data_IF_283688453222
#
_entry.id   IF_283688453222
#
_cell.length_a   1.000
_cell.length_b   1.000
_cell.length_c   1.000
_cell.angle_alpha   90.00
_cell.angle_beta   90.00
_cell.angle_gamma   90.00
#
_symmetry.space_group_name_H-M   'P 1'
#
loop_
_entity.id
_entity.type
_entity.pdbx_description
1 polymer ?
#
# COMPACT_ATOMS: atom_id res chain seq x y z
N UNK A 1 17.49 2.86 -24.29
CA UNK A 1 17.33 3.96 -23.29
C UNK A 1 16.47 2.96 -21.78
N UNK A 2 17.82 2.66 -21.22
CA UNK A 2 17.52 1.96 -19.64
C UNK A 2 17.41 2.78 -19.08
N UNK A 3 16.09 3.17 -18.12
CA UNK A 3 15.79 4.15 -16.93
C UNK A 3 16.01 3.31 -15.96
N UNK A 4 17.36 3.61 -15.07
CA UNK A 4 17.63 3.01 -13.70
C UNK A 4 16.22 2.94 -13.00
N UNK A 5 15.65 1.60 -12.94
CA UNK A 5 14.54 1.60 -12.30
C UNK A 5 15.03 1.86 -10.78
N UNK A 6 15.83 2.03 -9.93
CA UNK A 6 16.49 2.07 -8.93
C UNK A 6 15.97 3.50 -8.02
N UNK A 7 15.03 4.49 -8.86
CA UNK A 7 14.44 5.36 -8.33
C UNK A 7 12.84 5.16 -8.03
N UNK A 8 12.34 4.48 -8.71
CA UNK A 8 10.83 3.91 -8.26
C UNK A 8 10.94 3.36 -7.14
N UNK A 9 11.45 3.01 -6.17
CA UNK A 9 11.65 1.90 -5.46
C UNK A 9 11.09 2.03 -3.80
N UNK A 10 11.13 3.28 -3.97
CA UNK A 10 11.14 3.08 -1.91
C UNK A 10 9.75 2.98 -1.53
N UNK A 11 8.15 2.85 -2.11
CA UNK A 11 7.38 1.91 -1.50
C UNK A 11 6.47 2.77 -2.24
N UNK A 12 5.83 2.13 -3.58
CA UNK A 12 4.80 2.80 -4.43
C UNK A 12 3.60 1.74 -4.21
N UNK A 13 2.42 1.94 -4.86
CA UNK A 13 1.60 0.65 -4.77
C UNK A 13 1.92 -0.25 -5.91
N UNK A 14 1.67 -1.54 -5.80
CA UNK A 14 2.65 -2.37 -7.08
C UNK A 14 1.92 -2.18 -8.27
N UNK A 15 0.16 -1.57 -8.17
CA UNK A 15 -0.54 -1.63 -9.55
C UNK A 15 -0.62 -0.32 -10.26
N UNK A 16 -0.37 1.12 -9.40
CA UNK A 16 -0.45 2.45 -10.33
C UNK A 16 1.06 3.04 -10.23
N UNK A 17 2.28 1.64 -9.81
CA UNK A 17 3.89 2.12 -10.44
C UNK A 17 3.87 1.82 -12.15
N UNK A 18 3.06 0.97 -12.47
CA UNK A 18 2.82 0.84 -14.28
C UNK A 18 2.75 2.23 -14.72
N UNK A 19 1.92 3.11 -13.92
CA UNK A 19 1.79 3.87 -14.84
C UNK A 19 2.55 5.27 -14.27
N UNK A 20 3.44 5.31 -13.43
CA UNK A 20 4.26 6.30 -12.56
C UNK A 20 3.51 6.34 -11.49
N UNK A 21 2.40 6.12 -10.89
CA UNK A 21 1.80 6.56 -10.18
C UNK A 21 2.05 6.04 -8.82
N UNK A 22 0.96 6.14 -7.57
CA UNK A 22 0.88 4.92 -6.46
C UNK A 22 1.71 5.29 -5.32
N UNK A 23 1.42 6.67 -4.62
CA UNK A 23 1.91 7.48 -3.81
C UNK A 23 1.31 6.34 -2.45
N UNK A 24 2.09 5.42 -1.70
CA UNK A 24 1.64 5.14 -0.79
C UNK A 24 1.68 6.08 0.66
N UNK A 25 0.58 6.23 1.95
CA UNK A 25 0.80 7.01 3.04
C UNK A 25 1.00 5.57 3.86
N UNK A 26 1.56 5.90 5.48
CA UNK A 26 1.20 5.60 6.70
C UNK A 26 0.34 5.81 6.92
N UNK A 27 -0.61 4.85 7.62
CA UNK A 27 -1.84 5.62 8.10
C UNK A 27 -1.84 4.44 9.65
N UNK A 28 -1.79 4.48 10.41
CA UNK A 28 -1.44 3.81 12.41
C UNK A 28 -0.12 3.57 12.18
N UNK A 29 1.23 3.53 11.40
CA UNK A 29 2.33 2.85 11.49
C UNK A 29 1.77 1.25 10.87
N UNK A 30 0.89 1.02 10.54
CA UNK A 30 0.17 -0.76 10.60
C UNK A 30 -0.45 -0.75 9.21
N UNK A 31 -0.59 0.46 8.41
CA UNK A 31 -0.96 0.70 7.14
C UNK A 31 -0.76 1.11 5.94
N UNK A 32 -0.91 1.22 4.54
CA UNK A 32 -0.26 1.67 3.77
C UNK A 32 -1.42 1.82 2.89
N UNK A 33 -1.47 2.98 2.84
CA UNK A 33 -2.85 3.84 1.50
C UNK A 33 -2.63 4.04 0.23
N UNK A 34 -2.71 3.61 -0.97
CA UNK A 34 -2.34 4.29 -2.21
C UNK A 34 -3.28 5.23 -2.33
N UNK A 35 -2.57 6.40 -2.28
CA UNK A 35 -3.98 7.78 -2.60
C UNK A 35 -4.50 7.69 -4.04
N UNK A 36 -3.92 7.02 -4.58
CA UNK A 36 -4.57 7.20 -6.13
C UNK A 36 -5.35 5.93 -6.36
N UNK A 37 -5.41 4.53 -5.86
CA UNK A 37 -6.40 3.72 -6.25
C UNK A 37 -7.22 3.91 -4.67
N UNK A 38 -6.70 3.78 -3.68
CA UNK A 38 -7.36 4.10 -2.04
C UNK A 38 -7.49 2.48 -1.69
N UNK A 39 -6.63 1.52 -2.23
CA UNK A 39 -5.99 0.57 -1.68
C UNK A 39 -5.47 0.42 -0.51
N UNK A 40 -5.24 -0.61 0.60
CA UNK A 40 -5.02 -0.28 2.08
C UNK A 40 -4.32 -1.38 2.26
N UNK A 41 -3.19 -1.69 1.99
CA UNK A 41 -2.20 -2.55 2.66
C UNK A 41 -1.65 -2.49 3.78
N UNK A 42 -2.09 -4.13 4.63
CA UNK A 42 -1.40 -4.00 6.24
C UNK A 42 -0.25 -4.40 6.25
N UNK A 43 0.17 -3.68 7.54
CA UNK A 43 1.43 -4.42 7.37
C UNK A 43 1.43 -5.17 8.88
N UNK A 44 1.52 -6.78 8.86
CA UNK A 44 1.53 -7.53 9.69
C UNK A 44 3.74 -7.99 10.06
N UNK A 45 4.10 -8.04 10.80
CA UNK A 45 5.00 -8.55 11.70
C UNK A 45 5.80 -7.55 10.94
N UNK A 46 5.65 -6.70 11.38
CA UNK A 46 6.74 -5.48 10.45
C UNK A 46 6.84 -5.54 9.08
N UNK A 47 6.19 -5.88 8.07
CA UNK A 47 6.23 -6.64 6.64
C UNK A 47 5.05 -5.64 6.28
N UNK A 48 5.21 -5.09 5.24
CA UNK A 48 3.69 -4.79 4.45
C UNK A 48 3.15 -5.53 3.52
N UNK A 49 2.49 -5.86 3.30
CA UNK A 49 1.56 -7.11 2.42
C UNK A 49 1.25 -6.42 1.59
N UNK A 50 1.68 -5.77 0.48
CA UNK A 50 1.65 -5.60 -0.93
C UNK A 50 0.89 -6.43 -1.92
N UNK A 51 0.24 -7.26 -1.15
CA UNK A 51 -0.78 -8.51 -2.15
C UNK A 51 -2.00 -7.49 -2.66
N UNK A 52 -2.59 -7.57 -4.62
CA UNK A 52 -3.50 -6.97 -5.08
C UNK A 52 -4.89 -7.23 -4.40
N UNK A 53 -4.71 -8.69 -3.82
CA UNK A 53 -6.10 -8.81 -3.75
C UNK A 53 -6.48 -8.44 -1.93
N UNK A 54 -5.48 -8.58 -0.98
CA UNK A 54 -5.55 -7.85 0.01
C UNK A 54 -5.95 -6.66 -0.10
N UNK A 55 -5.22 -5.77 -1.08
CA UNK A 55 -5.16 -3.96 -0.96
C UNK A 55 -6.57 -3.86 -1.45
N UNK A 56 -7.09 -4.83 -2.16
CA UNK A 56 -8.93 -4.45 -2.99
C UNK A 56 -9.75 -4.72 -1.69
N UNK A 57 -10.09 -5.53 -0.98
CA UNK A 57 -10.35 -6.17 0.58
C UNK A 57 -10.92 -4.72 1.35
N UNK A 58 -9.86 -3.93 1.43
CA UNK A 58 -9.84 -2.79 2.01
C UNK A 58 -9.98 -1.25 1.40
N UNK A 59 -10.18 -1.60 0.30
CA UNK A 59 -10.60 -0.39 -0.88
C UNK A 59 -11.68 0.84 -0.31
N UNK A 60 -12.35 -0.14 0.07
CA UNK A 60 -13.99 0.49 0.58
C UNK A 60 -14.02 0.82 1.57
N UNK A 61 -13.31 0.17 2.50
CA UNK A 61 -13.26 0.86 3.83
C UNK A 61 -12.75 2.02 4.34
N UNK A 62 -13.28 2.29 5.33
CA UNK A 62 -12.70 3.70 5.77
C UNK A 62 -11.63 3.74 6.57
N UNK A 63 -10.87 4.50 6.25
CA UNK A 63 -9.42 4.56 7.25
C UNK A 63 -9.48 4.50 8.70
N UNK A 64 -10.26 4.98 9.24
CA UNK A 64 -10.91 4.80 10.35
C UNK A 64 -11.51 4.04 10.93
N UNK A 65 -12.15 2.87 10.09
CA UNK A 65 -12.70 1.39 10.24
C UNK A 65 -11.33 0.15 10.47
N UNK A 66 -10.49 0.74 9.94
CA UNK A 66 -9.65 -0.25 9.77
C UNK A 66 -9.21 -0.68 10.83
N UNK A 67 -9.23 -2.32 11.08
CA UNK A 67 -8.85 -3.10 11.84
C UNK A 67 -7.26 -2.90 11.95
N UNK A 68 -6.76 -2.98 13.46
CA UNK A 68 -5.03 -3.83 13.63
C UNK A 68 -4.63 -4.83 12.93
N UNK A 69 -3.77 -4.52 12.07
CA UNK A 69 -3.44 -6.36 11.67
C UNK A 69 -2.29 -6.43 12.93
N UNK A 70 -1.89 -6.48 13.73
CA UNK A 70 -1.04 -6.82 14.38
C UNK A 70 -1.46 -6.97 15.76
N UNK A 71 -2.77 -7.12 15.81
CA UNK A 71 -3.40 -6.84 16.98
C UNK A 71 -3.40 -8.40 17.64
N UNK A 72 -2.77 -9.30 18.20
CA UNK A 72 -2.76 -10.70 17.90
C UNK A 72 -3.96 -11.00 19.59
#
# INVERSE_FOLDING_TARGET
MMVSQDLLEILRCPVCVQEGKGELELVRETWLVCKDCGRKYPIRDDIPVMLIEEGDKWQATAIEDLPDPNAA
#
